data_IF_498107567886
#
_entry.id   IF_498107567886
#
_cell.length_a   1.000
_cell.length_b   1.000
_cell.length_c   1.000
_cell.angle_alpha   90.00
_cell.angle_beta   90.00
_cell.angle_gamma   90.00
#
_symmetry.space_group_name_H-M   'P 1'
#
loop_
_entity.id
_entity.type
_entity.pdbx_description
1 polymer ?
#
# COMPACT_ATOMS: atom_id res chain seq x y z
N UNK A 1 -12.36 -24.37 7.88
CA UNK A 1 -12.24 -23.49 6.90
C UNK A 1 -11.26 -23.31 6.15
N UNK A 2 -11.00 -23.88 5.04
CA UNK A 2 -9.94 -23.90 4.03
C UNK A 2 -9.60 -22.93 3.18
N UNK A 3 -8.95 -22.09 3.27
CA UNK A 3 -8.93 -21.03 2.23
C UNK A 3 -8.22 -21.32 1.11
N UNK A 4 -8.93 -21.59 -0.11
CA UNK A 4 -8.84 -22.16 -1.32
C UNK A 4 -8.11 -20.85 -2.57
N UNK A 5 -6.90 -20.56 -2.58
CA UNK A 5 -6.41 -19.62 -3.56
C UNK A 5 -6.74 -20.18 -5.24
N UNK A 6 -7.36 -18.92 -5.62
CA UNK A 6 -7.62 -19.24 -7.37
C UNK A 6 -6.71 -18.84 -8.03
N UNK A 7 -6.10 -19.10 -8.80
CA UNK A 7 -5.08 -18.76 -10.05
C UNK A 7 -5.41 -18.68 -11.25
N UNK A 8 -5.69 -17.70 -11.78
CA UNK A 8 -5.94 -17.23 -13.40
C UNK A 8 -5.00 -16.80 -13.73
N UNK A 9 -4.10 -17.43 -14.84
CA UNK A 9 -3.34 -16.34 -16.33
C UNK A 9 -4.27 -16.27 -17.03
N UNK A 10 -4.35 -14.80 -16.68
CA UNK A 10 -5.02 -14.23 -18.39
C UNK A 10 -3.99 -13.94 -19.06
N UNK A 11 -3.26 -15.49 -19.41
CA UNK A 11 -2.31 -15.49 -20.98
C UNK A 11 -3.14 -16.72 -21.64
N UNK A 12 -3.65 -17.08 -22.73
CA UNK A 12 -3.42 -18.00 -23.76
C UNK A 12 -4.43 -18.96 -23.89
N UNK A 13 -5.50 -19.30 -24.27
CA UNK A 13 -6.02 -20.03 -24.85
C UNK A 13 -5.76 -20.53 -26.39
N UNK A 14 -4.86 -21.64 -26.10
CA UNK A 14 -4.88 -22.59 -27.32
C UNK A 14 -4.88 -24.10 -27.41
N UNK A 15 -4.99 -25.19 -27.99
CA UNK A 15 -4.96 -26.12 -28.07
C UNK A 15 -3.88 -27.13 -27.44
N UNK A 16 -4.18 -28.00 -26.77
CA UNK A 16 -3.61 -29.76 -27.19
C UNK A 16 -2.80 -29.94 -26.96
N UNK A 17 -3.04 -30.84 -25.50
CA UNK A 17 -2.38 -32.55 -25.22
C UNK A 17 -0.84 -33.22 -25.61
N UNK A 18 -0.28 -33.54 -24.76
CA UNK A 18 0.57 -34.56 -24.33
C UNK A 18 1.26 -35.16 -23.69
N UNK A 19 1.00 -36.40 -23.31
CA UNK A 19 1.50 -36.53 -21.93
C UNK A 19 3.35 -36.97 -21.55
N UNK A 20 3.56 -37.05 -20.41
CA UNK A 20 4.54 -37.78 -19.98
C UNK A 20 4.59 -37.67 -18.67
N UNK A 21 4.59 -38.76 -17.48
CA UNK A 21 4.41 -39.08 -16.32
C UNK A 21 5.92 -39.57 -15.97
N UNK A 22 6.01 -39.02 -14.49
CA UNK A 22 6.62 -39.81 -13.29
C UNK A 22 7.03 -39.30 -11.87
N UNK A 23 5.63 -40.11 -11.71
CA UNK A 23 5.68 -40.96 -9.82
C UNK A 23 6.67 -40.05 -8.64
N UNK A 24 5.79 -40.31 -7.33
CA UNK A 24 5.82 -39.92 -6.11
C UNK A 24 6.78 -39.81 -5.15
N UNK A 25 6.74 -38.67 -4.46
CA UNK A 25 7.51 -39.12 -3.33
C UNK A 25 6.40 -38.98 -2.28
N UNK A 26 6.56 -40.14 -0.96
CA UNK A 26 5.51 -40.64 -0.35
C UNK A 26 5.40 -39.80 1.11
N UNK A 27 4.23 -39.49 1.89
CA UNK A 27 3.75 -38.95 2.80
C UNK A 27 4.54 -39.39 4.10
N UNK A 28 5.15 -38.04 4.73
CA UNK A 28 5.18 -38.73 6.22
C UNK A 28 4.44 -37.98 7.12
N UNK A 29 4.04 -38.79 8.05
CA UNK A 29 3.20 -38.92 8.81
C UNK A 29 3.07 -38.00 10.58
N UNK A 30 1.73 -37.33 10.45
CA UNK A 30 1.43 -37.04 11.69
C UNK A 30 1.24 -35.22 12.10
N UNK A 31 0.21 -34.93 11.99
CA UNK A 31 -0.61 -33.50 12.11
C UNK A 31 -0.48 -32.84 10.67
N UNK A 32 -1.79 -33.09 9.83
CA UNK A 32 -2.25 -32.84 8.75
C UNK A 32 -1.79 -31.39 8.04
N UNK A 33 -0.60 -31.14 7.74
CA UNK A 33 -0.30 -29.70 6.75
C UNK A 33 -0.28 -30.09 5.49
N UNK A 34 -1.15 -30.31 4.42
CA UNK A 34 -1.53 -30.51 3.29
C UNK A 34 -0.69 -28.88 2.31
N UNK A 35 0.95 -28.75 2.36
CA UNK A 35 1.20 -27.78 1.38
C UNK A 35 1.14 -27.93 -0.20
N UNK A 36 0.52 -27.17 -0.32
CA UNK A 36 0.20 -27.34 -2.14
C UNK A 36 1.03 -26.41 -2.14
N UNK A 37 2.68 -26.72 -2.90
CA UNK A 37 3.21 -25.66 -3.54
C UNK A 37 2.64 -24.52 -4.49
N UNK A 38 2.19 -23.70 -4.05
CA UNK A 38 1.70 -22.53 -5.30
C UNK A 38 2.67 -21.96 -6.24
N UNK A 39 4.22 -22.38 -6.51
CA UNK A 39 4.84 -21.94 -7.17
C UNK A 39 5.28 -20.66 -7.18
N UNK A 40 5.93 -20.30 -7.87
CA UNK A 40 6.81 -18.93 -7.98
C UNK A 40 5.85 -17.42 -8.14
N UNK A 41 5.48 -16.86 -7.51
CA UNK A 41 4.94 -15.46 -7.47
C UNK A 41 6.05 -14.24 -8.15
N UNK A 42 6.00 -13.69 -8.61
CA UNK A 42 6.95 -12.69 -9.14
C UNK A 42 6.60 -11.66 -9.07
N UNK A 43 6.36 -10.74 -7.92
CA UNK A 43 6.07 -9.63 -7.98
C UNK A 43 5.99 -8.66 -7.11
N UNK A 44 5.74 -7.73 -6.34
CA UNK A 44 5.27 -6.57 -5.67
C UNK A 44 4.07 -6.12 -5.61
N UNK A 45 2.93 -6.30 -4.72
CA UNK A 45 1.78 -6.34 -4.47
C UNK A 45 1.43 -4.86 -4.21
N UNK A 46 0.43 -3.88 -5.11
CA UNK A 46 0.43 -2.19 -4.05
C UNK A 46 -1.19 -2.66 -3.68
N UNK A 47 -1.41 -2.39 -2.56
CA UNK A 47 -2.73 -2.38 -1.73
C UNK A 47 -2.96 -1.60 -0.46
N UNK A 48 -4.30 -1.00 -0.09
CA UNK A 48 -4.25 0.02 0.86
C UNK A 48 -4.78 -1.06 2.34
N UNK A 49 -4.45 -0.27 3.21
CA UNK A 49 -4.36 -0.26 4.86
C UNK A 49 -6.22 -0.58 4.83
N UNK A 50 -6.42 -1.59 6.01
CA UNK A 50 -7.73 -1.20 7.26
C UNK A 50 -7.86 -0.04 7.29
N UNK A 51 -9.32 0.76 7.98
CA UNK A 51 -9.34 2.14 8.20
C UNK A 51 -9.08 2.49 9.28
N UNK A 52 -7.65 1.96 9.82
CA UNK A 52 -7.34 2.45 10.95
C UNK A 52 -5.42 2.51 11.20
N UNK A 53 -4.93 2.33 10.04
CA UNK A 53 -3.37 2.80 9.77
C UNK A 53 -2.70 3.58 8.89
N UNK A 54 -2.26 4.42 8.79
CA UNK A 54 -1.74 5.69 8.29
C UNK A 54 -0.44 4.83 7.49
N UNK A 55 0.01 4.48 6.57
CA UNK A 55 1.16 4.11 5.78
C UNK A 55 1.14 3.29 4.80
N UNK A 56 1.43 3.25 3.49
CA UNK A 56 1.58 2.78 2.31
C UNK A 56 2.62 1.40 2.49
N UNK A 57 1.89 -0.10 2.44
CA UNK A 57 2.12 -1.02 2.82
C UNK A 57 2.45 -2.20 1.46
N UNK A 58 3.81 -2.41 1.18
CA UNK A 58 3.64 -3.61 0.00
C UNK A 58 4.12 -4.78 1.04
N UNK A 59 2.48 -5.83 0.89
CA UNK A 59 2.37 -6.85 1.89
C UNK A 59 1.51 -6.64 3.01
N UNK A 60 0.33 -7.78 3.40
CA UNK A 60 -0.36 -7.34 4.19
C UNK A 60 -0.73 -8.86 4.95
N UNK A 61 -0.11 -9.31 6.15
CA UNK A 61 -0.09 -9.88 6.86
C UNK A 61 -1.42 -10.32 7.21
N UNK A 62 -1.93 -11.60 7.33
CA UNK A 62 -3.40 -12.44 6.78
C UNK A 62 -4.07 -12.83 8.25
N UNK A 63 -4.62 -12.67 8.51
CA UNK A 63 -5.76 -13.27 10.01
C UNK A 63 -6.49 -14.37 9.81
N UNK A 64 -6.25 -15.37 10.20
CA UNK A 64 -6.97 -16.54 10.23
C UNK A 64 -8.08 -16.19 11.54
N UNK A 65 -9.07 -17.21 11.54
CA UNK A 65 -9.93 -16.98 12.81
C UNK A 65 -9.12 -18.27 13.82
N UNK A 66 -8.32 -18.11 14.93
CA UNK A 66 -8.57 -19.14 15.90
C UNK A 66 -6.71 -18.87 16.24
N UNK A 67 -5.88 -18.31 15.45
CA UNK A 67 -4.26 -18.16 15.84
C UNK A 67 -3.65 -16.97 14.74
N UNK A 68 -3.23 -15.89 14.71
CA UNK A 68 -2.30 -15.51 14.65
C UNK A 68 -1.28 -16.77 13.69
N UNK A 69 -1.46 -16.66 11.96
CA UNK A 69 -0.51 -16.78 11.08
C UNK A 69 -0.05 -15.93 10.04
N UNK A 70 0.53 -15.19 10.40
CA UNK A 70 1.44 -14.30 9.28
C UNK A 70 2.29 -15.35 8.55
N UNK A 71 2.33 -14.88 6.78
CA UNK A 71 3.63 -15.58 5.89
C UNK A 71 3.93 -14.45 5.79
N UNK A 72 5.23 -15.02 5.21
CA UNK A 72 5.91 -13.79 4.10
C UNK A 72 6.28 -14.95 2.78
N UNK A 73 6.62 -13.97 1.59
CA UNK A 73 6.86 -14.85 0.55
C UNK A 73 8.25 -14.51 0.15
N UNK A 74 9.44 -14.84 0.14
CA UNK A 74 10.29 -14.68 -0.83
C UNK A 74 9.79 -15.32 -2.16
N UNK A 75 10.46 -14.57 -3.56
CA UNK A 75 10.20 -15.63 -4.88
C UNK A 75 10.62 -17.20 -4.79
N UNK A 76 10.78 -18.07 -4.31
CA UNK A 76 10.94 -19.53 -4.32
C UNK A 76 10.27 -19.91 -2.84
N UNK A 77 9.55 -19.11 -1.77
CA UNK A 77 9.23 -19.97 -0.39
C UNK A 77 8.62 -19.02 -0.15
N UNK A 78 6.98 -19.63 0.62
CA UNK A 78 6.73 -19.49 1.49
C UNK A 78 6.95 -19.38 3.11
N UNK A 79 7.83 -18.59 4.03
CA UNK A 79 7.95 -18.50 5.55
C UNK A 79 6.78 -18.52 6.39
N UNK A 80 6.26 -19.28 6.86
CA UNK A 80 5.46 -19.41 7.96
C UNK A 80 6.04 -18.33 8.79
N UNK A 81 5.45 -16.89 8.97
CA UNK A 81 5.91 -15.74 9.36
C UNK A 81 5.10 -15.92 11.59
N UNK A 82 4.18 -17.02 11.37
CA UNK A 82 4.17 -17.64 12.78
C UNK A 82 5.39 -17.86 13.27
N UNK A 83 6.30 -18.28 12.42
CA UNK A 83 7.94 -19.15 12.76
C UNK A 83 8.58 -17.57 13.62
N UNK A 84 8.06 -16.41 12.78
CA UNK A 84 9.35 -15.29 13.65
C UNK A 84 8.99 -14.79 14.62
N UNK A 85 8.72 -15.62 15.76
CA UNK A 85 8.77 -15.81 16.99
C UNK A 85 8.20 -13.89 17.82
N UNK A 86 7.32 -13.91 17.17
CA UNK A 86 6.52 -12.53 17.64
C UNK A 86 4.53 -13.42 17.45
N UNK A 87 4.57 -13.62 18.68
CA UNK A 87 3.43 -13.81 18.77
C UNK A 87 2.40 -12.84 19.11
N UNK A 88 1.50 -12.59 18.04
CA UNK A 88 0.54 -11.79 17.36
C UNK A 88 1.19 -10.16 16.74
N UNK A 89 0.87 -9.59 15.71
CA UNK A 89 0.73 -8.23 15.29
C UNK A 89 1.60 -7.51 14.64
N UNK A 90 0.76 -6.43 13.74
CA UNK A 90 2.05 -5.54 12.93
C UNK A 90 1.79 -5.01 11.53
N UNK A 91 1.41 -3.65 11.14
CA UNK A 91 1.71 -3.88 9.69
C UNK A 91 3.25 -4.63 9.58
N UNK A 92 3.64 -5.08 8.30
CA UNK A 92 3.79 -6.00 7.77
C UNK A 92 4.71 -4.91 6.29
N UNK A 93 5.88 -5.17 5.79
CA UNK A 93 6.09 -4.49 4.75
C UNK A 93 7.48 -5.57 4.51
N UNK A 94 7.37 -6.12 3.21
CA UNK A 94 7.99 -6.94 2.22
C UNK A 94 8.42 -6.68 0.98
N UNK A 95 9.99 -6.92 0.82
CA UNK A 95 10.71 -6.14 -0.31
C UNK A 95 11.17 -7.43 -1.12
N UNK A 96 11.56 -7.50 -2.50
CA UNK A 96 11.65 -8.33 -3.16
C UNK A 96 13.10 -9.17 -3.27
N UNK A 97 13.71 -8.67 -2.05
CA UNK A 97 14.61 -9.75 -1.12
C UNK A 97 14.43 -10.55 -0.87
N UNK A 98 13.15 -10.39 0.07
CA UNK A 98 12.27 -11.17 0.56
C UNK A 98 12.74 -10.55 2.61
N UNK A 99 13.27 -9.74 2.29
CA UNK A 99 13.23 -8.87 3.75
C UNK A 99 11.59 -8.30 4.30
N UNK A 100 11.30 -8.55 5.50
CA UNK A 100 10.63 -8.08 6.20
C UNK A 100 10.51 -7.04 7.09
N UNK A 101 10.10 -6.20 7.26
CA UNK A 101 9.93 -5.09 8.37
C UNK A 101 8.56 -5.19 8.96
N UNK A 102 8.59 -4.70 10.02
CA UNK A 102 7.58 -4.90 10.83
C UNK A 102 7.62 -4.22 12.39
N UNK A 103 6.65 -4.32 13.13
CA UNK A 103 6.16 -4.28 14.68
C UNK A 103 6.03 -5.69 15.31
N UNK A 104 6.33 -6.03 16.10
CA UNK A 104 6.00 -7.13 17.81
C UNK A 104 5.00 -6.65 18.46
N UNK A 105 3.94 -7.32 18.60
CA UNK A 105 2.88 -6.77 19.58
C UNK A 105 2.91 -6.63 20.97
N UNK A 106 4.35 -6.99 21.41
CA UNK A 106 4.77 -7.26 23.10
C UNK A 106 5.83 -6.34 23.18
N UNK A 107 6.51 -5.82 21.85
CA UNK A 107 7.53 -4.54 22.02
C UNK A 107 6.92 -3.84 21.15
N UNK A 108 6.67 -2.63 21.40
CA UNK A 108 6.56 -1.32 20.78
C UNK A 108 7.59 -1.22 20.01
N UNK A 109 8.53 -1.74 19.46
CA UNK A 109 9.68 -1.61 18.82
C UNK A 109 9.74 -1.77 18.01
N UNK A 110 10.57 -1.64 16.28
CA UNK A 110 10.52 -2.59 15.03
C UNK A 110 11.28 -3.19 14.90
N UNK A 111 11.44 -4.13 13.85
CA UNK A 111 12.01 -5.47 13.40
C UNK A 111 12.23 -4.99 12.05
N UNK A 112 13.76 -5.25 11.50
CA UNK A 112 13.92 -5.78 10.31
C UNK A 112 14.41 -7.21 10.41
N UNK A 113 13.73 -8.41 9.48
CA UNK A 113 14.06 -9.01 9.04
C UNK A 113 14.86 -9.80 7.65
N UNK A 114 16.22 -9.76 7.77
CA UNK A 114 16.76 -9.97 6.68
C UNK A 114 18.15 -10.96 6.82
N UNK A 115 18.53 -12.04 5.76
CA UNK A 115 19.71 -12.81 6.20
C UNK A 115 19.02 -14.19 6.99
N UNK A 116 17.89 -14.35 7.44
CA UNK A 116 17.60 -15.48 8.09
C UNK A 116 17.50 -14.20 10.34
N UNK A 117 17.87 -13.63 10.28
CA UNK A 117 17.95 -12.30 11.21
C UNK A 117 17.01 -11.80 11.58
N UNK A 118 16.36 -11.66 12.72
CA UNK A 118 15.72 -10.82 13.13
C UNK A 118 16.75 -9.30 13.56
N UNK A 119 16.48 -8.17 13.35
CA UNK A 119 17.30 -6.92 13.65
C UNK A 119 16.44 -6.04 14.29
N UNK A 120 16.55 -5.90 15.32
CA UNK A 120 15.63 -4.56 16.37
C UNK A 120 15.79 -3.23 15.42
N UNK A 121 15.60 -2.33 15.26
CA UNK A 121 15.97 -1.11 14.67
C UNK A 121 16.17 -0.03 16.00
N UNK A 122 15.86 -0.19 17.24
CA UNK A 122 16.09 0.35 18.13
C UNK A 122 15.27 1.74 18.59
N UNK A 123 15.28 2.58 18.89
CA UNK A 123 14.48 3.98 19.64
C UNK A 123 15.50 5.33 19.38
N UNK A 124 14.47 6.06 19.43
CA UNK A 124 15.11 7.49 18.87
C UNK A 124 15.22 7.91 20.14
N UNK A 125 15.24 7.21 21.36
CA UNK A 125 14.81 7.22 22.48
C UNK A 125 13.96 7.30 23.69
N UNK A 126 12.71 7.12 23.14
CA UNK A 126 11.06 6.84 23.56
C UNK A 126 10.93 5.45 23.41
N UNK A 127 10.02 4.88 24.01
CA UNK A 127 9.43 3.58 24.30
C UNK A 127 8.88 2.94 22.98
N UNK A 128 9.01 3.41 21.68
CA UNK A 128 8.47 2.50 20.36
C UNK A 128 8.56 3.33 19.07
N UNK A 129 9.15 2.65 18.13
CA UNK A 129 8.72 2.86 16.66
C UNK A 129 7.88 2.25 16.13
N UNK A 130 7.52 2.27 14.87
CA UNK A 130 6.62 2.03 13.81
C UNK A 130 7.16 2.47 12.49
N UNK A 131 6.85 1.28 11.40
CA UNK A 131 7.42 1.22 10.65
C UNK A 131 6.40 1.79 9.63
N UNK A 132 6.67 2.66 8.38
CA UNK A 132 5.49 2.73 7.56
C UNK A 132 5.99 2.50 5.86
N UNK A 133 6.89 2.35 6.01
CA UNK A 133 7.36 1.69 4.46
C UNK A 133 8.90 0.91 4.72
N UNK A 134 9.12 0.44 3.04
CA UNK A 134 11.08 0.13 2.87
C UNK A 134 10.89 -0.29 1.69
N UNK A 135 11.96 0.56 1.22
CA UNK A 135 12.54 0.57 -0.06
C UNK A 135 13.24 -1.13 -0.67
N UNK A 136 13.57 -1.66 -1.60
CA UNK A 136 14.19 -2.41 -2.09
C UNK A 136 15.66 -2.77 -1.93
N UNK A 137 16.36 -2.01 -1.08
CA UNK A 137 17.55 -2.12 -0.43
C UNK A 137 17.41 -2.75 1.08
N UNK A 138 15.91 -2.61 1.85
CA UNK A 138 15.86 -2.28 3.10
C UNK A 138 16.07 -1.21 4.06
N UNK A 139 16.57 0.02 3.48
CA UNK A 139 16.30 0.79 3.81
C UNK A 139 14.48 0.90 4.76
N UNK A 140 13.83 1.01 5.93
CA UNK A 140 13.33 1.14 6.42
C UNK A 140 13.01 2.56 6.85
N UNK A 141 11.61 3.03 6.89
CA UNK A 141 11.16 4.34 7.41
C UNK A 141 10.26 4.30 8.19
N UNK A 142 10.10 5.14 9.02
CA UNK A 142 8.59 4.73 10.21
C UNK A 142 8.55 6.38 11.07
N UNK A 143 7.86 6.05 11.91
CA UNK A 143 8.02 7.39 13.19
C UNK A 143 8.39 6.57 14.65
N UNK A 144 8.80 7.29 15.38
CA UNK A 144 9.75 7.03 16.94
C UNK A 144 9.19 7.75 17.97
N UNK A 145 8.98 7.16 18.75
CA UNK A 145 8.77 7.96 20.11
C UNK A 145 9.62 8.48 20.72
N UNK A 146 9.95 10.20 20.95
CA UNK A 146 11.41 10.77 21.40
C UNK A 146 11.32 10.29 22.60
N UNK A 147 12.76 10.37 23.52
CA UNK A 147 12.84 10.94 25.05
C UNK A 147 11.50 11.43 25.89
N UNK A 148 11.01 10.76 26.92
CA UNK A 148 9.63 11.36 27.35
C UNK A 148 8.73 10.92 26.77
N UNK A 149 8.47 10.36 25.64
CA UNK A 149 7.30 9.75 24.42
C UNK A 149 6.43 11.34 24.71
N UNK A 150 6.73 12.32 24.59
CA UNK A 150 5.98 13.93 24.16
C UNK A 150 5.52 14.01 23.16
N UNK A 151 6.77 13.67 22.39
CA UNK A 151 6.21 13.76 20.51
C UNK A 151 6.84 12.25 19.34
N UNK A 152 6.93 12.14 18.47
CA UNK A 152 6.98 11.20 17.65
C UNK A 152 7.77 12.01 16.51
N UNK A 153 9.01 11.66 16.22
CA UNK A 153 10.07 12.03 14.52
C UNK A 153 9.79 10.80 13.90
N UNK A 154 10.34 11.22 12.32
CA UNK A 154 10.51 11.09 11.19
C UNK A 154 11.98 9.90 11.55
N UNK A 155 11.78 8.38 10.80
CA UNK A 155 13.16 7.75 11.09
C UNK A 155 13.26 7.19 9.67
N UNK A 156 14.82 6.54 9.24
CA UNK A 156 15.28 6.55 8.73
C UNK A 156 16.04 5.04 9.36
N UNK A 157 16.14 3.81 8.80
CA UNK A 157 16.86 2.97 8.91
C UNK A 157 17.72 2.20 8.14
N UNK A 158 19.00 2.24 8.39
CA UNK A 158 19.84 2.32 7.22
C UNK A 158 21.08 1.26 7.91
N UNK A 159 21.72 0.64 7.33
CA UNK A 159 23.01 -0.04 7.94
C UNK A 159 23.18 -0.50 9.13
N UNK A 160 21.87 -0.29 9.66
CA UNK A 160 22.25 -1.08 11.68
C UNK A 160 21.55 0.18 12.21
N UNK A 161 21.72 1.38 11.48
CA UNK A 161 21.19 2.41 12.35
C UNK A 161 19.87 3.34 11.63
N UNK A 162 19.19 3.62 12.92
CA UNK A 162 18.18 4.65 13.07
C UNK A 162 19.12 5.85 13.22
N UNK A 163 17.83 6.78 12.00
CA UNK A 163 17.96 8.28 12.36
C UNK A 163 17.28 8.93 12.19
N UNK A 164 17.15 10.07 13.13
CA UNK A 164 16.24 10.76 13.60
C UNK A 164 15.98 11.75 12.11
N UNK A 165 15.03 12.15 11.46
CA UNK A 165 14.85 13.06 10.52
C UNK A 165 14.28 14.25 10.94
N UNK A 166 13.97 14.33 12.16
CA UNK A 166 13.61 15.77 13.29
C UNK A 166 12.15 16.31 12.12
N UNK A 167 12.01 17.69 12.80
CA UNK A 167 11.41 17.97 11.89
C UNK A 167 10.94 19.21 11.26
N UNK A 168 9.71 19.82 10.57
CA UNK A 168 9.78 21.53 9.91
C UNK A 168 10.11 22.25 11.24
N UNK A 169 10.16 22.31 12.37
CA UNK A 169 10.58 22.96 13.48
C UNK A 169 9.02 22.91 14.54
N UNK A 170 7.98 22.66 14.36
CA UNK A 170 6.84 21.63 15.34
C UNK A 170 7.78 20.52 16.03
N UNK A 171 6.77 19.96 16.33
CA UNK A 171 7.00 19.03 18.10
C UNK A 171 6.64 17.17 17.28
N UNK A 172 6.21 17.26 16.10
CA UNK A 172 6.20 16.05 15.33
C UNK A 172 6.41 15.44 13.93
N UNK A 173 6.96 14.66 13.77
CA UNK A 173 6.75 14.46 12.36
C UNK A 173 6.59 12.88 12.20
N UNK A 174 6.45 12.57 10.95
CA UNK A 174 6.20 11.16 10.48
C UNK A 174 6.68 10.57 8.65
N UNK A 175 7.38 9.56 8.57
CA UNK A 175 7.48 9.23 7.69
C UNK A 175 6.31 8.44 6.87
N UNK A 176 6.21 8.38 5.83
CA UNK A 176 5.23 7.41 5.32
C UNK A 176 5.73 7.09 4.05
N UNK A 177 6.42 7.10 3.19
CA UNK A 177 7.05 6.06 1.99
C UNK A 177 8.57 6.51 1.92
N UNK A 178 9.50 5.60 1.26
CA UNK A 178 10.74 6.19 0.80
C UNK A 178 11.49 5.14 -0.58
N UNK A 179 11.71 6.06 -1.59
CA UNK A 179 12.04 5.22 -2.88
C UNK A 179 13.49 4.91 -2.97
N UNK A 180 13.75 3.89 -4.11
CA UNK A 180 14.83 3.32 -4.08
C UNK A 180 16.30 4.33 -4.07
N UNK A 181 16.14 5.69 -4.25
CA UNK A 181 17.19 6.70 -3.76
C UNK A 181 17.46 6.96 -2.57
N UNK A 182 16.59 6.51 -1.84
CA UNK A 182 16.74 7.12 -0.01
C UNK A 182 15.94 8.23 0.06
N UNK A 183 15.25 8.52 -0.80
CA UNK A 183 14.09 9.85 -0.65
C UNK A 183 12.93 9.45 0.28
N UNK A 184 13.12 10.06 0.99
CA UNK A 184 11.84 9.92 2.08
C UNK A 184 10.59 11.12 2.30
N UNK A 185 9.41 10.66 2.05
CA UNK A 185 8.21 11.63 2.19
C UNK A 185 7.29 11.41 3.31
N UNK A 186 6.21 12.54 3.98
CA UNK A 186 5.90 11.93 4.94
C UNK A 186 5.07 13.45 5.22
N UNK A 187 4.85 13.96 6.73
CA UNK A 187 4.17 14.95 7.29
C UNK A 187 5.04 15.17 8.40
N UNK A 188 4.82 16.68 8.97
CA UNK A 188 5.91 17.41 9.95
C UNK A 188 5.16 18.19 9.97
N UNK A 189 4.71 18.40 11.15
CA UNK A 189 3.98 20.05 11.84
C UNK A 189 5.40 21.31 11.71
N UNK A 190 4.97 21.55 11.08
CA UNK A 190 5.88 23.26 10.87
C UNK A 190 5.67 24.05 12.36
N UNK A 191 6.34 25.42 12.54
CA UNK A 191 6.71 25.93 13.95
C UNK A 191 5.53 26.32 14.55
N UNK A 192 5.74 25.82 16.08
CA UNK A 192 4.74 26.32 17.03
C UNK A 192 3.48 25.19 16.75
N UNK A 193 3.26 23.92 16.01
CA UNK A 193 2.46 23.19 15.51
C UNK A 193 1.65 23.54 14.99
N UNK A 194 1.54 24.87 14.35
CA UNK A 194 0.66 25.50 13.99
C UNK A 194 -0.24 24.86 12.83
N UNK A 195 0.10 23.95 12.00
CA UNK A 195 0.13 23.37 10.65
C UNK A 195 0.52 21.81 10.98
N UNK A 196 0.85 20.86 9.60
CA UNK A 196 0.75 20.04 9.55
C UNK A 196 1.35 20.32 7.80
N UNK A 197 2.50 19.85 6.93
CA UNK A 197 3.08 19.43 5.83
C UNK A 197 3.67 18.56 5.45
N UNK A 198 3.45 18.59 4.26
CA UNK A 198 4.14 16.94 3.05
C UNK A 198 5.41 17.59 3.51
N UNK A 199 6.65 16.43 3.64
CA UNK A 199 8.02 16.72 3.04
C UNK A 199 8.44 15.98 2.52
N UNK A 200 9.54 16.82 1.52
CA UNK A 200 10.85 15.39 1.33
C UNK A 200 11.61 16.04 1.44
N UNK A 201 12.26 14.50 2.48
CA UNK A 201 13.85 14.13 2.95
C UNK A 201 14.87 13.72 1.73
N UNK A 202 16.07 14.08 1.28
CA UNK A 202 16.89 13.82 0.82
C UNK A 202 18.16 14.85 0.87
N UNK A 203 19.59 13.87 1.06
CA UNK A 203 20.52 14.52 1.09
C UNK A 203 20.81 14.74 2.15
N UNK A 204 20.31 14.24 3.33
CA UNK A 204 20.57 15.22 4.82
C UNK A 204 19.69 16.04 5.54
N UNK A 205 18.57 16.92 4.09
CA UNK A 205 17.65 17.78 4.61
C UNK A 205 16.26 17.38 4.70
N UNK A 206 15.14 18.06 5.07
CA UNK A 206 13.92 17.86 5.35
C UNK A 206 13.87 19.32 4.72
N UNK A 207 12.93 18.96 3.39
CA UNK A 207 12.21 20.25 2.25
C UNK A 207 10.72 20.27 2.99
N UNK A 208 10.23 21.12 3.60
CA UNK A 208 8.49 21.53 3.14
C UNK A 208 8.41 22.20 1.97
N UNK A 209 7.31 21.22 1.52
CA UNK A 209 6.58 20.75 0.12
C UNK A 209 5.24 21.93 -0.09
N UNK A 210 4.96 22.87 0.82
CA UNK A 210 4.23 23.82 0.98
C UNK A 210 2.73 23.47 1.07
N UNK A 211 1.91 24.26 0.27
CA UNK A 211 0.11 23.62 0.66
C UNK A 211 -0.16 24.40 -0.94
N UNK A 212 -1.30 23.80 -1.35
CA UNK A 212 -1.82 24.89 -2.59
C UNK A 212 -2.65 25.96 -1.94
N UNK A 213 -2.11 26.77 -1.14
CA UNK A 213 -2.61 28.15 -0.63
C UNK A 213 -3.39 27.88 0.97
N UNK A 214 -4.09 27.06 1.01
CA UNK A 214 -4.46 26.53 2.63
C UNK A 214 -3.58 25.99 3.41
N UNK A 215 -3.68 25.57 5.14
CA UNK A 215 -3.26 25.57 5.75
C UNK A 215 -2.16 24.14 6.09
N UNK A 216 -2.91 23.17 5.57
CA UNK A 216 -2.26 21.86 5.25
C UNK A 216 -1.91 21.03 4.11
N UNK A 217 -0.68 20.30 4.42
CA UNK A 217 -0.61 19.20 3.17
C UNK A 217 -0.38 17.91 3.77
N UNK A 218 -0.17 16.59 3.15
CA UNK A 218 0.05 15.68 3.98
C UNK A 218 0.81 14.82 2.19
N UNK A 219 1.62 14.03 2.38
CA UNK A 219 2.33 13.15 1.54
C UNK A 219 1.50 11.89 1.32
N UNK A 220 1.37 11.31 0.29
CA UNK A 220 0.71 10.01 -0.40
C UNK A 220 1.73 8.76 -0.53
N UNK A 221 2.51 9.37 -1.21
CA UNK A 221 3.67 8.41 -2.23
C UNK A 221 4.90 9.23 -2.33
N UNK A 222 6.09 8.33 -2.78
CA UNK A 222 6.90 8.72 -3.68
C UNK A 222 7.46 7.40 -5.08
N UNK A 223 7.38 8.02 -5.59
CA UNK A 223 7.93 6.91 -7.24
C UNK A 223 9.47 6.97 -7.23
N UNK A 224 9.99 6.50 -7.85
CA UNK A 224 11.59 5.65 -8.33
C UNK A 224 12.12 7.03 -8.78
N UNK A 225 11.48 8.08 -9.60
CA UNK A 225 11.74 9.51 -10.33
C UNK A 225 11.75 10.53 -9.47
N UNK A 226 11.66 10.62 -7.96
CA UNK A 226 11.57 11.44 -7.46
C UNK A 226 10.08 12.42 -7.26
N UNK A 227 9.04 11.73 -7.91
CA UNK A 227 7.62 12.60 -7.58
C UNK A 227 6.83 12.00 -6.69
N UNK A 228 6.15 12.81 -6.20
CA UNK A 228 5.45 12.93 -4.65
C UNK A 228 4.51 13.00 -5.27
N UNK A 229 3.21 12.38 -4.39
CA UNK A 229 1.74 12.48 -4.56
C UNK A 229 1.46 12.99 -3.28
N UNK A 230 0.20 13.62 -2.99
CA UNK A 230 0.02 13.97 -2.07
C UNK A 230 -1.55 14.74 -1.56
N UNK A 231 -2.11 15.12 -0.80
CA UNK A 231 -3.21 16.01 -0.59
C UNK A 231 -2.95 17.14 -0.04
N UNK A 232 -3.35 18.43 -0.25
CA UNK A 232 -3.60 19.69 0.74
C UNK A 232 -4.55 20.61 0.40
N UNK A 233 -4.64 21.54 1.08
CA UNK A 233 -5.67 22.26 1.14
C UNK A 233 -5.93 23.72 0.78
N UNK A 234 -6.83 23.57 0.09
CA UNK A 234 -6.94 25.30 -0.62
C UNK A 234 -6.97 25.85 -0.27
N UNK A 235 -7.12 27.13 -0.49
CA UNK A 235 -7.24 28.48 0.63
C UNK A 235 -8.48 28.96 1.13
N UNK A 236 -8.14 29.03 2.09
CA UNK A 236 -9.50 29.33 3.24
C UNK A 236 -10.23 27.68 3.48
N UNK A 237 -9.11 26.56 3.39
CA UNK A 237 -9.59 25.13 3.83
C UNK A 237 -10.73 25.03 4.07
N UNK A 238 -11.23 24.99 2.82
CA UNK A 238 -12.77 24.85 2.81
C UNK A 238 -12.82 23.13 1.94
N UNK A 239 -11.65 22.96 1.61
CA UNK A 239 -11.54 21.56 0.67
C UNK A 239 -10.02 20.97 0.39
N UNK A 240 -9.76 20.09 -0.34
CA UNK A 240 -8.53 19.51 -0.63
C UNK A 240 -8.43 19.18 -1.97
N UNK A 241 -7.21 19.21 -2.64
CA UNK A 241 -7.16 18.77 -3.85
C UNK A 241 -6.11 17.55 -3.71
N UNK A 242 -5.78 16.89 -4.06
CA UNK A 242 -5.09 15.82 -4.74
C UNK A 242 -3.27 16.88 -5.53
N UNK A 243 -2.17 16.74 -4.94
CA UNK A 243 -1.17 17.56 -5.39
C UNK A 243 0.00 16.33 -6.16
N UNK A 244 0.39 16.74 -7.38
CA UNK A 244 1.69 15.85 -7.83
C UNK A 244 2.89 17.31 -7.15
N UNK A 245 3.71 16.87 -6.79
CA UNK A 245 5.38 17.41 -6.80
C UNK A 245 6.29 17.08 -7.25
N UNK A 246 6.80 17.92 -8.35
CA UNK A 246 7.73 17.35 -9.19
C UNK A 246 8.29 18.89 -9.64
N UNK A 247 10.13 18.60 -10.01
CA UNK A 247 10.52 19.36 -10.35
C UNK A 247 10.51 21.10 -9.37
N UNK A 248 10.53 20.76 -8.07
CA UNK A 248 10.67 21.67 -6.82
C UNK A 248 9.37 21.93 -6.87
N UNK A 249 8.34 21.98 -7.39
CA UNK A 249 6.70 22.94 -7.47
C UNK A 249 5.71 21.71 -7.20
N UNK A 250 4.52 22.31 -6.48
CA UNK A 250 3.52 21.80 -6.14
C UNK A 250 2.77 21.61 -7.20
N UNK A 251 1.94 20.95 -8.20
CA UNK A 251 0.95 21.24 -8.52
C UNK A 251 -0.15 20.42 -8.21
N UNK A 252 -1.35 21.39 -8.51
CA UNK A 252 -3.01 21.10 -8.39
C UNK A 252 -3.07 20.08 -9.59
N UNK A 253 -4.15 18.82 -9.08
CA UNK A 253 -4.11 18.10 -10.40
C UNK A 253 -5.31 17.91 -10.73
N UNK A 254 -6.68 19.05 -9.82
CA UNK A 254 -7.72 19.50 -9.73
C UNK A 254 -8.59 18.56 -9.38
N UNK A 255 -9.62 18.09 -10.36
CA UNK A 255 -11.16 17.33 -9.68
C UNK A 255 -12.08 16.82 -11.03
N UNK A 256 -12.85 16.19 -10.84
CA UNK A 256 -13.88 15.43 -11.89
C UNK A 256 -14.91 16.54 -11.99
N UNK A 257 -14.76 17.75 -11.66
CA UNK A 257 -15.70 18.94 -11.17
C UNK A 257 -16.16 19.19 -10.76
N UNK A 258 -15.72 18.66 -9.30
CA UNK A 258 -16.70 18.96 -7.84
C UNK A 258 -15.42 19.55 -7.40
N UNK A 259 -15.96 19.34 -5.65
CA UNK A 259 -14.78 20.17 -5.33
C UNK A 259 -13.44 19.43 -4.58
N UNK A 260 -13.44 18.07 -4.42
CA UNK A 260 -12.36 17.80 -3.72
C UNK A 260 -11.89 16.56 -4.76
N UNK A 261 -10.36 16.41 -4.27
CA UNK A 261 -9.98 15.49 -4.98
C UNK A 261 -8.83 14.66 -4.06
N UNK A 262 -8.54 13.43 -3.65
CA UNK A 262 -7.52 12.90 -3.32
C UNK A 262 -6.84 11.51 -3.83
N UNK A 263 -5.50 11.66 -3.60
CA UNK A 263 -4.74 10.73 -3.95
C UNK A 263 -4.38 9.42 -3.36
N UNK A 264 -4.24 8.55 -4.11
CA UNK A 264 -3.79 6.81 -3.26
C UNK A 264 -2.78 6.31 -3.95
N UNK A 265 -2.04 6.46 -5.19
CA UNK A 265 -1.22 5.68 -5.59
C UNK A 265 -0.57 5.82 -6.72
N UNK A 266 0.64 6.23 -6.68
CA UNK A 266 1.24 6.43 -8.11
C UNK A 266 2.60 5.47 -8.45
N UNK A 267 2.56 5.11 -9.96
CA UNK A 267 3.73 3.86 -9.91
C UNK A 267 4.57 4.80 -10.51
N UNK A 268 5.29 3.84 -11.15
CA UNK A 268 7.05 4.24 -12.09
C UNK A 268 6.88 5.25 -13.29
N UNK A 269 5.91 5.00 -14.11
CA UNK A 269 6.11 6.29 -15.17
C UNK A 269 5.77 7.57 -14.42
N UNK A 270 4.88 7.86 -13.30
CA UNK A 270 4.11 9.68 -13.25
C UNK A 270 2.73 9.16 -12.88
N UNK A 271 2.11 8.34 -13.65
CA UNK A 271 0.70 7.78 -13.64
C UNK A 271 0.14 7.77 -12.04
N UNK A 272 -0.68 8.56 -11.58
CA UNK A 272 -1.09 8.33 -10.35
C UNK A 272 -2.70 8.00 -10.54
N UNK A 273 -3.16 7.27 -8.98
CA UNK A 273 -4.72 7.18 -9.09
C UNK A 273 -5.85 7.70 -8.10
N UNK A 274 -6.22 7.72 -7.60
CA UNK A 274 -7.22 8.48 -6.56
C UNK A 274 -8.34 8.43 -6.74
N UNK A 275 -9.25 9.45 -6.50
CA UNK A 275 -10.76 9.63 -6.14
C UNK A 275 -11.19 10.94 -6.05
N UNK A 276 -11.98 11.20 -6.89
CA UNK A 276 -12.04 13.05 -7.28
C UNK A 276 -13.56 13.43 -6.90
N UNK A 277 -14.57 14.39 -6.44
CA UNK A 277 -15.76 14.63 -6.49
C UNK A 277 -15.94 14.90 -8.04
N UNK A 278 -17.45 14.27 -8.52
CA UNK A 278 -17.57 15.09 -9.92
C UNK A 278 -18.76 15.96 -9.93
N UNK A 279 -19.18 16.79 -11.08
CA UNK A 279 -20.04 17.60 -10.99
C UNK A 279 -20.76 17.93 -9.95
N UNK A 280 -21.30 18.91 -9.49
CA UNK A 280 -22.00 19.47 -8.04
C UNK A 280 -21.88 18.63 -7.14
N UNK A 281 -20.55 17.70 -6.63
CA UNK A 281 -20.86 17.17 -5.72
C UNK A 281 -21.10 15.71 -5.88
N UNK A 282 -22.27 15.30 -6.69
CA UNK A 282 -23.26 14.53 -7.31
C UNK A 282 -22.69 13.29 -6.84
N UNK A 283 -21.17 12.82 -6.87
CA UNK A 283 -20.75 11.42 -6.82
C UNK A 283 -18.98 11.86 -6.79
N UNK A 284 -18.74 10.20 -5.89
CA UNK A 284 -17.23 10.00 -5.85
C UNK A 284 -16.61 9.24 -6.61
N UNK A 285 -15.83 9.38 -7.91
CA UNK A 285 -14.82 8.36 -8.87
C UNK A 285 -13.82 8.03 -8.74
N UNK A 286 -13.62 6.87 -8.88
CA UNK A 286 -12.39 6.94 -9.05
C UNK A 286 -11.00 7.62 -10.50
N UNK A 287 -10.22 8.32 -10.30
CA UNK A 287 -9.55 8.62 -11.74
C UNK A 287 -7.74 7.93 -12.19
N UNK A 288 -7.43 7.97 -12.63
CA UNK A 288 -5.96 8.23 -13.22
C UNK A 288 -5.60 9.42 -13.96
N UNK A 289 -4.82 10.01 -13.39
CA UNK A 289 -4.08 10.93 -13.57
C UNK A 289 -2.53 10.94 -14.43
N UNK A 290 -2.22 10.89 -15.38
CA UNK A 290 -0.93 10.92 -16.27
C UNK A 290 -1.03 11.54 -17.46
N UNK A 291 0.64 12.32 -18.09
CA UNK A 291 0.05 13.27 -18.95
C UNK A 291 0.01 15.02 -18.70
N UNK A 292 -0.37 15.08 -17.43
CA UNK A 292 -1.30 16.27 -17.24
C UNK A 292 -2.58 16.35 -17.18
N UNK A 293 -3.19 15.27 -17.35
CA UNK A 293 -4.47 14.90 -17.44
C UNK A 293 -4.91 13.80 -16.51
N UNK A 294 -6.65 14.19 -15.47
CA UNK A 294 -7.58 13.59 -14.67
C UNK A 294 -8.13 12.89 -15.97
N UNK A 295 -8.38 11.67 -15.89
CA UNK A 295 -9.31 10.81 -16.71
C UNK A 295 -10.02 10.02 -15.71
N UNK A 296 -11.73 10.13 -15.46
CA UNK A 296 -12.66 9.70 -14.73
C UNK A 296 -12.53 8.13 -15.42
N UNK A 297 -12.31 7.41 -14.03
CA UNK A 297 -12.48 5.94 -14.72
C UNK A 297 -13.86 5.16 -15.04
N UNK A 298 -14.99 6.13 -14.24
CA UNK A 298 -16.28 5.63 -14.48
C UNK A 298 -16.64 4.94 -13.56
N UNK A 299 -18.21 3.93 -13.32
CA UNK A 299 -18.42 3.12 -12.33
C UNK A 299 -18.66 1.58 -13.40
N UNK A 300 -19.24 0.71 -12.23
CA UNK A 300 -20.53 -0.16 -13.03
C UNK A 300 -21.47 -0.17 -13.06
N UNK A 301 -21.97 0.99 -13.54
CA UNK A 301 -23.52 1.53 -13.53
C UNK A 301 -24.20 2.08 -12.87
N UNK A 302 -23.74 2.00 -11.66
CA UNK A 302 -24.00 2.96 -10.36
C UNK A 302 -22.97 4.38 -9.91
N UNK A 303 -23.17 4.91 -9.16
CA UNK A 303 -23.30 6.08 -8.18
C UNK A 303 -21.79 6.46 -7.98
N UNK A 304 -21.03 5.23 -7.19
CA UNK A 304 -19.64 5.55 -6.75
C UNK A 304 -18.30 4.49 -7.52
N UNK A 305 -17.11 5.13 -7.54
CA UNK A 305 -16.08 4.58 -8.18
C UNK A 305 -14.87 4.92 -6.78
N UNK A 306 -13.83 4.08 -6.39
CA UNK A 306 -13.02 4.28 -5.15
C UNK A 306 -11.60 3.23 -6.19
N UNK A 307 -10.73 3.99 -6.22
CA UNK A 307 -9.23 3.25 -6.43
C UNK A 307 -8.85 2.46 -5.24
N UNK A 308 -8.14 2.02 -5.43
CA UNK A 308 -7.31 0.82 -4.19
C UNK A 308 -5.91 0.70 -4.48
N UNK A 309 -5.40 0.37 -5.76
CA UNK A 309 -4.21 -0.20 -5.99
C UNK A 309 -4.63 -0.18 -7.69
N UNK A 310 -2.67 0.27 -8.16
CA UNK A 310 -2.10 0.46 -9.42
C UNK A 310 -0.88 -0.45 -9.76
N UNK A 311 -1.21 -1.00 -10.97
CA UNK A 311 0.46 -1.79 -11.35
C UNK A 311 1.25 -0.44 -11.99
N UNK A 312 2.12 -1.24 -12.59
CA UNK A 312 2.94 0.12 -12.88
C UNK A 312 2.51 0.06 -14.91
N UNK A 313 1.49 -0.77 -15.13
CA UNK A 313 1.34 -0.46 -16.98
C UNK A 313 0.05 0.71 -17.04
N UNK A 314 -0.73 0.66 -15.19
CA UNK A 314 -1.66 2.01 -15.52
C UNK A 314 -2.89 1.37 -15.00
N UNK A 315 -2.87 -0.33 -15.06
CA UNK A 315 -4.27 -1.18 -14.80
C UNK A 315 -4.89 -0.93 -12.82
N UNK A 316 -5.91 -0.66 -13.08
CA UNK A 316 -6.27 -0.06 -11.42
C UNK A 316 -7.34 -1.04 -11.07
N UNK A 317 -7.09 -1.70 -9.72
CA UNK A 317 -8.02 -2.12 -9.04
C UNK A 317 -8.72 -1.27 -8.21
N UNK A 318 -10.11 -1.50 -7.82
CA UNK A 318 -10.95 -0.84 -6.77
C UNK A 318 -12.35 -1.27 -6.56
N UNK A 319 -12.90 -0.54 -5.92
CA UNK A 319 -14.45 -0.64 -5.97
C UNK A 319 -15.42 0.38 -6.38
N UNK A 320 -16.50 -0.15 -6.99
CA UNK A 320 -17.29 0.18 -7.64
C UNK A 320 -19.17 -0.39 -7.17
N UNK A 321 -19.85 0.80 -7.32
CA UNK A 321 -20.87 0.28 -7.04
C UNK A 321 -22.05 0.02 -8.37
N UNK A 322 -23.28 -1.18 -8.22
CA UNK A 322 -23.81 -1.46 -9.69
C UNK A 322 -24.70 -0.95 -9.72
N UNK A 323 -25.16 -0.83 -10.80
CA UNK A 323 -27.20 0.07 -11.24
C UNK A 323 -27.75 0.13 -10.54
N UNK A 324 -28.47 0.92 -9.96
CA UNK A 324 -29.57 0.27 -8.39
C UNK A 324 -29.21 0.24 -7.37
N UNK A 325 -27.95 0.24 -7.01
CA UNK A 325 -27.44 -0.61 -5.83
C UNK A 325 -26.29 0.23 -5.18
N UNK A 326 -26.62 0.00 -3.72
CA UNK A 326 -25.14 0.38 -3.24
C UNK A 326 -24.13 -0.37 -2.73
N UNK A 327 -24.03 -1.66 -3.08
CA UNK A 327 -23.31 -2.52 -2.94
C UNK A 327 -22.42 -2.27 -4.13
N UNK A 328 -20.72 -2.55 -3.41
CA UNK A 328 -19.47 -2.24 -3.76
C UNK A 328 -19.07 -3.72 -4.08
N UNK A 329 -18.57 -4.01 -5.96
CA UNK A 329 -18.19 -4.69 -6.43
C UNK A 329 -16.70 -4.16 -6.18
N UNK A 330 -15.59 -5.12 -6.76
CA UNK A 330 -14.41 -4.97 -7.30
C UNK A 330 -14.26 -4.77 -8.45
N UNK A 331 -13.86 -4.33 -8.75
CA UNK A 331 -13.10 -3.66 -10.67
C UNK A 331 -11.56 -4.08 -10.75
N UNK A 332 -11.55 -3.96 -11.82
CA UNK A 332 -10.21 -3.87 -12.68
C UNK A 332 -10.49 -3.19 -13.84
N UNK A 333 -9.80 -2.31 -14.07
CA UNK A 333 -9.64 -0.96 -15.00
C UNK A 333 -8.60 -1.67 -15.67
N UNK A 334 -8.75 -1.89 -16.91
CA UNK A 334 -7.48 -1.95 -18.30
C UNK A 334 -8.14 -1.65 -19.15
N UNK A 335 -6.84 -1.03 -19.71
CA UNK A 335 -7.20 -0.66 -21.60
C UNK A 335 -8.75 0.04 -21.55
N UNK A 336 -8.59 0.98 -20.62
CA UNK A 336 -9.75 2.14 -20.88
C UNK A 336 -11.30 1.49 -20.65
N UNK A 337 -11.60 0.09 -19.64
CA UNK A 337 -12.81 -0.18 -19.55
C UNK A 337 -12.25 -0.94 -18.28
N UNK A 338 -13.77 -0.71 -17.74
CA UNK A 338 -13.97 -1.73 -16.16
C UNK A 338 -14.74 -2.37 -16.06
N UNK A 339 -13.89 -3.22 -15.41
CA UNK A 339 -14.44 -4.98 -15.59
C UNK A 339 -14.76 -5.24 -14.16
N UNK A 340 -16.10 -6.21 -14.03
CA UNK A 340 -16.43 -6.74 -12.77
C UNK A 340 -15.70 -7.67 -12.24
N UNK A 341 -14.90 -7.80 -10.86
CA UNK A 341 -14.09 -8.81 -10.78
C UNK A 341 -15.01 -9.69 -10.01
N UNK A 342 -16.00 -9.29 -9.29
CA UNK A 342 -16.93 -9.97 -8.80
C UNK A 342 -17.55 -10.86 -9.24
N UNK A 343 -17.88 -10.78 -10.40
CA UNK A 343 -18.93 -11.67 -11.27
C UNK A 343 -17.61 -12.82 -11.98
N UNK A 344 -16.53 -12.34 -11.89
CA UNK A 344 -15.73 -13.87 -12.52
C UNK A 344 -15.65 -15.29 -11.82
N UNK A 345 -16.21 -14.90 -10.92
CA UNK A 345 -15.98 -16.08 -9.62
C UNK A 345 -17.15 -16.70 -9.56
N UNK A 346 -18.14 -17.58 -9.67
CA UNK A 346 -19.87 -17.93 -9.59
C UNK A 346 -19.15 -18.83 -8.17
N UNK A 347 -18.50 -18.89 -7.85
CA UNK A 347 -18.22 -19.88 -6.62
C UNK A 347 -18.24 -18.82 -4.68
N UNK A 348 -18.27 -17.57 -5.41
CA UNK A 348 -18.01 -16.32 -4.32
C UNK A 348 -19.45 -15.83 -4.01
N UNK A 349 -19.49 -15.51 -2.84
CA UNK A 349 -20.78 -14.45 -2.15
C UNK A 349 -20.09 -12.87 -1.85
N UNK A 350 -18.90 -12.71 -1.74
CA UNK A 350 -18.12 -11.83 -1.89
C UNK A 350 -16.71 -11.51 -2.61
N UNK A 351 -15.88 -11.01 -3.11
CA UNK A 351 -14.68 -10.82 -3.75
C UNK A 351 -14.21 -9.10 -3.23
N UNK A 352 -13.51 -9.11 -2.40
CA UNK A 352 -12.65 -7.34 -2.58
C UNK A 352 -11.15 -7.90 -2.75
N UNK A 353 -11.31 -7.25 -4.06
CA UNK A 353 -9.74 -7.27 -4.10
C UNK A 353 -8.81 -6.19 -3.62
N UNK A 354 -7.45 -6.45 -3.13
CA UNK A 354 -6.66 -5.19 -2.35
C UNK A 354 -5.17 -5.22 -2.99
N UNK A 355 -5.17 -5.82 -3.89
CA UNK A 355 -3.92 -5.54 -4.26
C UNK A 355 -3.32 -6.09 -5.92
N UNK A 356 -2.85 -5.52 -6.54
CA UNK A 356 -2.38 -6.03 -8.26
C UNK A 356 -1.13 -5.92 -8.42
N UNK A 357 -0.04 -6.75 -9.08
CA UNK A 357 1.04 -6.57 -9.38
C UNK A 357 1.19 -6.55 -11.05
N UNK A 358 2.63 -6.47 -11.65
CA UNK A 358 3.21 -6.35 -13.13
C UNK A 358 2.45 -7.52 -13.47
N UNK A 359 2.11 -8.87 -13.11
CA UNK A 359 2.16 -9.93 -13.68
C UNK A 359 0.73 -10.08 -14.11
N UNK A 360 -0.21 -9.09 -13.83
CA UNK A 360 -2.10 -9.36 -13.46
C UNK A 360 -2.06 -9.74 -12.65
N UNK A 361 -1.87 -10.30 -11.87
CA UNK A 361 -1.95 -10.94 -10.45
C UNK A 361 -2.71 -10.01 -9.26
N UNK A 362 -4.00 -10.32 -8.87
CA UNK A 362 -4.56 -9.61 -8.05
C UNK A 362 -5.00 -10.38 -6.93
N UNK A 363 -4.58 -9.97 -5.73
CA UNK A 363 -5.43 -10.88 -4.21
C UNK A 363 -6.04 -9.96 -3.65
N UNK A 364 -6.81 -10.94 -2.89
CA UNK A 364 -7.63 -9.75 -2.50
C UNK A 364 -8.73 -10.64 -0.85
N UNK A 365 -9.19 -10.51 -0.30
CA UNK A 365 -10.54 -11.20 0.56
C UNK A 365 -11.67 -11.96 -0.05
N UNK A 366 -12.21 -13.02 0.08
CA UNK A 366 -13.17 -13.81 -0.45
C UNK A 366 -13.95 -14.27 -0.16
N UNK A 367 -15.20 -14.55 0.42
CA UNK A 367 -16.03 -15.25 0.68
C UNK A 367 -16.42 -16.40 -0.23
N UNK A 368 -16.67 -18.06 0.31
CA UNK A 368 -17.26 -19.03 -0.84
C UNK A 368 -18.84 -19.02 -0.33
N UNK A 369 -19.48 -19.38 -1.40
CA UNK A 369 -20.73 -19.85 -1.29
C UNK A 369 -21.26 -20.92 -0.36
N UNK A 370 -19.96 -21.76 -0.33
CA UNK A 370 -20.39 -23.02 0.79
C UNK A 370 -19.95 -22.54 2.08
N UNK A 371 -19.95 -21.28 2.59
CA UNK A 371 -19.20 -21.12 3.60
C UNK A 371 -17.84 -21.68 4.39
N UNK A 372 -16.86 -22.08 3.60
CA UNK A 372 -15.85 -22.78 3.81
C UNK A 372 -14.57 -22.24 3.34
#
# INVERSE_FOLDING_TARGET
MTYTFLRSPFASALLLAGACACLPASADSGTGWGYTDLGALDGSFVGPLPPSATGYGIGQGFVASGGIGTFSYSGSSIADASALNGTSGGSYYVNAAGMVAGQGSTSSQAFLYADGKFNPLGSLGGNGTYVTGMNASGEVVGYGNEAGNASTHAFTYTGGRITDLKTLGGTSSSAIAVNNAGQVVGNSNTSGDAASHAFLYAQGGMTDLGTLGGTSSGAVAINGSGIVIGNSTLGGDASKHAFEYVGGSMIDIGTLGGTTSIAVAINSSGAMIGNATTANNAATHAFIFADGKMTDLGTLGGKNSYALGMDSFGDVIGMSTLAGSTVQHSFLYSNGKMLDLSNLFPGLTSFVATGINDAMEIIGTAVTKSGL
#
